data_IF_284958305308
#
_entry.id   IF_284958305308
#
_cell.length_a   1.000
_cell.length_b   1.000
_cell.length_c   1.000
_cell.angle_alpha   90.00
_cell.angle_beta   90.00
_cell.angle_gamma   90.00
#
_symmetry.space_group_name_H-M   'P 1'
#
loop_
_entity.id
_entity.type
_entity.pdbx_description
1 polymer ?
#
# COMPACT_ATOMS: atom_id res chain seq x y z
N UNK A 1 64.75 -45.46 37.70
CA UNK A 1 63.52 -44.78 38.29
C UNK A 1 63.52 -43.54 37.32
N UNK A 2 62.30 -43.61 36.30
CA UNK A 2 61.74 -43.02 35.42
C UNK A 2 60.54 -42.20 35.76
N UNK A 3 59.78 -41.10 35.94
CA UNK A 3 58.40 -40.94 35.64
C UNK A 3 58.30 -40.13 34.46
N UNK A 4 57.04 -40.96 34.78
CA UNK A 4 56.51 -40.46 32.76
C UNK A 4 55.19 -39.75 33.05
N UNK A 5 55.84 -37.91 33.04
CA UNK A 5 54.46 -37.10 32.91
C UNK A 5 53.38 -37.15 31.84
N UNK A 6 52.10 -37.55 32.05
CA UNK A 6 51.04 -38.16 31.32
C UNK A 6 50.60 -36.41 31.10
N UNK A 7 50.72 -36.05 29.76
CA UNK A 7 49.68 -34.67 29.23
C UNK A 7 48.23 -34.74 28.80
N UNK A 8 47.41 -34.66 29.32
CA UNK A 8 45.86 -34.39 29.63
C UNK A 8 45.69 -32.96 28.73
N UNK A 9 45.81 -33.35 27.11
CA UNK A 9 45.17 -32.22 26.67
C UNK A 9 43.74 -31.96 26.40
N UNK A 10 43.60 -30.76 27.54
CA UNK A 10 42.01 -30.46 27.29
C UNK A 10 41.32 -29.77 25.91
N UNK A 11 40.82 -30.58 25.48
CA UNK A 11 40.32 -29.85 24.04
C UNK A 11 38.80 -29.03 24.23
N UNK A 12 38.96 -28.05 24.27
CA UNK A 12 37.88 -27.13 24.07
C UNK A 12 36.49 -26.97 22.67
N UNK A 13 35.66 -27.72 23.49
CA UNK A 13 34.56 -27.53 21.79
C UNK A 13 33.92 -26.12 22.18
N UNK A 14 34.47 -25.38 20.88
CA UNK A 14 33.48 -24.13 20.99
C UNK A 14 32.20 -24.26 20.05
N UNK A 15 30.93 -24.33 21.19
CA UNK A 15 29.80 -24.04 20.75
C UNK A 15 29.23 -22.85 19.77
N UNK A 16 29.59 -22.76 18.49
CA UNK A 16 28.87 -21.26 17.81
C UNK A 16 27.59 -21.57 17.77
N UNK A 17 26.69 -20.91 18.42
CA UNK A 17 25.75 -20.63 18.50
C UNK A 17 24.91 -20.68 16.77
N UNK A 18 24.16 -21.69 16.70
CA UNK A 18 23.09 -21.63 15.12
C UNK A 18 22.34 -20.59 15.21
N UNK A 19 22.57 -19.37 14.45
CA UNK A 19 21.53 -18.51 14.06
C UNK A 19 20.39 -19.39 13.30
N UNK A 20 19.59 -20.08 14.25
CA UNK A 20 17.83 -20.24 14.07
C UNK A 20 17.75 -19.55 12.72
N UNK A 21 17.26 -19.94 11.24
CA UNK A 21 16.81 -19.25 10.30
C UNK A 21 16.03 -18.22 10.65
N UNK A 22 15.72 -16.97 10.10
CA UNK A 22 14.43 -16.23 10.45
C UNK A 22 13.68 -16.74 9.60
N UNK A 23 12.12 -17.08 10.32
CA UNK A 23 11.70 -17.78 9.01
C UNK A 23 11.13 -16.58 8.04
N UNK A 24 11.16 -16.56 6.89
CA UNK A 24 10.96 -15.38 6.17
C UNK A 24 9.44 -15.22 6.22
N UNK A 25 9.48 -14.19 6.45
CA UNK A 25 7.32 -13.72 6.81
C UNK A 25 7.27 -14.40 4.72
N UNK A 26 5.89 -15.48 5.64
CA UNK A 26 5.10 -15.93 4.56
C UNK A 26 4.45 -15.09 3.47
N UNK A 27 4.64 -14.71 2.11
CA UNK A 27 3.71 -13.83 1.68
C UNK A 27 2.31 -13.75 1.34
N UNK A 28 1.65 -12.66 2.29
CA UNK A 28 0.42 -13.05 1.51
C UNK A 28 -0.63 -13.16 0.96
N UNK A 29 -1.86 -13.55 1.03
CA UNK A 29 -2.64 -13.61 -0.07
C UNK A 29 -3.06 -12.84 -1.25
N UNK A 30 -3.35 -11.53 -0.02
CA UNK A 30 -3.69 -10.07 -0.29
C UNK A 30 -2.41 -8.82 0.44
N UNK A 31 -1.89 -7.76 -0.60
CA UNK A 31 -1.59 -6.43 0.64
C UNK A 31 -1.90 -5.40 -0.25
N UNK A 32 -2.52 -4.55 1.04
CA UNK A 32 -3.53 -3.49 0.61
C UNK A 32 -2.17 -2.06 0.70
N UNK A 33 -1.74 -1.88 -0.54
CA UNK A 33 -0.53 -0.59 -0.09
C UNK A 33 -1.71 0.50 -0.08
N UNK A 34 -1.73 1.55 0.98
CA UNK A 34 -2.58 2.59 1.28
C UNK A 34 -1.80 4.04 1.68
N UNK A 35 -2.47 5.06 0.96
CA UNK A 35 -1.44 6.00 1.04
C UNK A 35 -2.94 6.79 1.98
N UNK A 36 -2.71 7.56 3.45
CA UNK A 36 -3.14 8.03 4.38
C UNK A 36 -3.84 9.33 4.00
N UNK A 37 -4.43 10.26 4.25
CA UNK A 37 -5.16 11.64 4.60
C UNK A 37 -3.94 12.41 4.90
N UNK A 38 -4.19 13.69 4.11
CA UNK A 38 -3.55 14.83 4.87
C UNK A 38 -3.87 15.00 6.58
N UNK A 39 -2.27 15.20 7.44
CA UNK A 39 -2.47 15.14 8.73
C UNK A 39 -2.94 14.02 9.49
N UNK A 40 -2.94 13.10 8.88
CA UNK A 40 -2.98 11.42 9.75
C UNK A 40 -1.75 10.80 9.95
N UNK A 41 -1.73 10.07 11.23
CA UNK A 41 -0.62 9.66 11.95
C UNK A 41 -0.01 8.20 10.70
N UNK A 42 1.01 8.34 10.79
CA UNK A 42 1.81 7.03 10.06
C UNK A 42 0.69 5.97 10.21
N UNK A 43 0.89 4.97 8.90
CA UNK A 43 0.24 4.01 8.74
C UNK A 43 -0.75 4.44 7.81
N UNK A 44 -1.89 3.06 7.33
CA UNK A 44 -2.97 3.40 6.59
C UNK A 44 -3.89 4.23 6.66
N UNK A 45 -4.09 4.90 7.81
CA UNK A 45 -4.64 5.62 8.12
C UNK A 45 -6.38 5.27 8.92
N UNK A 46 -7.27 6.23 9.16
CA UNK A 46 -8.74 5.83 9.20
C UNK A 46 -9.43 4.86 8.35
N UNK A 47 -9.36 5.84 7.48
CA UNK A 47 -10.50 5.06 5.69
C UNK A 47 -9.32 3.70 5.74
N UNK A 48 -8.49 3.63 5.74
CA UNK A 48 -7.43 2.58 4.76
C UNK A 48 -7.57 1.54 6.01
N UNK A 49 -7.18 1.86 7.21
CA UNK A 49 -8.05 0.79 8.81
C UNK A 49 -9.22 0.17 8.39
N UNK A 50 -10.39 1.01 8.41
CA UNK A 50 -11.83 0.63 8.07
C UNK A 50 -11.88 -0.08 6.52
N UNK A 51 -11.37 0.18 5.51
CA UNK A 51 -11.16 -0.95 4.41
C UNK A 51 -10.00 -1.97 4.48
N UNK A 52 -9.23 -1.71 5.08
CA UNK A 52 -8.89 -3.32 4.86
C UNK A 52 -9.16 -4.34 6.42
N UNK A 53 -10.26 -3.65 7.04
CA UNK A 53 -10.62 -5.05 7.80
C UNK A 53 -11.98 -5.53 7.65
N UNK A 54 -12.60 -4.31 6.38
CA UNK A 54 -14.01 -4.45 5.45
C UNK A 54 -13.29 -6.00 4.63
N UNK A 55 -12.25 -5.84 4.29
CA UNK A 55 -11.72 -6.30 3.12
C UNK A 55 -11.43 -7.90 3.73
N UNK A 56 -10.87 -7.76 4.94
CA UNK A 56 -10.53 -9.20 5.37
C UNK A 56 -11.56 -9.77 5.55
N UNK A 57 -13.03 -9.20 6.08
CA UNK A 57 -13.85 -10.00 6.07
C UNK A 57 -14.70 -10.44 5.08
N UNK A 58 -14.30 -10.59 3.77
CA UNK A 58 -14.97 -10.86 2.65
C UNK A 58 -14.11 -11.61 1.87
N UNK A 59 -12.71 -11.50 1.99
CA UNK A 59 -11.94 -12.83 1.02
C UNK A 59 -11.59 -13.89 2.05
N UNK A 60 -11.34 -15.06 2.03
CA UNK A 60 -10.92 -16.36 2.59
C UNK A 60 -9.68 -15.62 2.61
N UNK A 61 -8.59 -15.54 1.73
CA UNK A 61 -7.19 -15.21 1.52
C UNK A 61 -6.60 -14.44 2.85
N UNK A 62 -5.37 -14.64 2.99
CA UNK A 62 -4.48 -13.91 3.70
C UNK A 62 -4.27 -12.12 3.54
N UNK A 63 -4.91 -11.02 4.42
CA UNK A 63 -4.85 -9.94 4.39
C UNK A 63 -3.68 -8.81 4.91
N UNK A 64 -2.51 -8.46 4.33
CA UNK A 64 -1.79 -7.87 5.41
C UNK A 64 -2.10 -6.29 4.49
N UNK A 65 -1.19 -5.30 4.94
CA UNK A 65 -0.96 -4.39 4.40
C UNK A 65 -0.35 -3.09 4.66
N UNK A 66 0.26 -2.09 4.14
CA UNK A 66 1.01 -1.11 3.74
C UNK A 66 0.57 -0.03 3.98
N UNK A 67 1.33 0.71 4.79
CA UNK A 67 0.68 2.26 5.29
C UNK A 67 1.97 2.88 4.38
N UNK A 68 1.61 3.67 3.34
CA UNK A 68 2.43 4.58 2.33
C UNK A 68 3.20 5.69 3.21
N UNK A 69 4.82 5.50 3.21
CA UNK A 69 5.45 6.29 4.12
C UNK A 69 6.18 7.91 3.18
N UNK A 70 5.33 8.73 3.87
CA UNK A 70 5.28 10.29 2.86
C UNK A 70 4.82 10.97 4.19
N UNK A 71 5.35 12.45 3.97
CA UNK A 71 4.76 13.26 5.01
C UNK A 71 3.52 13.65 5.71
N UNK A 72 2.87 13.54 4.08
CA UNK A 72 0.62 13.47 4.41
C UNK A 72 0.44 14.81 5.49
N UNK A 73 1.28 16.04 4.37
CA UNK A 73 0.99 17.24 5.59
C UNK A 73 0.77 18.31 4.17
N UNK A 74 0.35 19.55 4.47
CA UNK A 74 -0.22 20.65 3.85
C UNK A 74 0.20 20.67 2.59
N UNK A 75 1.88 20.39 2.79
CA UNK A 75 2.82 20.34 1.39
C UNK A 75 2.54 19.33 0.01
N UNK A 76 1.28 19.70 -0.60
CA UNK A 76 0.89 18.54 -1.74
C UNK A 76 2.13 18.45 -2.64
N UNK A 77 3.31 19.02 -2.59
CA UNK A 77 4.61 18.45 -3.71
C UNK A 77 4.73 16.93 -3.08
N UNK A 78 5.04 17.22 -1.21
CA UNK A 78 5.02 15.67 -0.71
C UNK A 78 4.10 14.48 -0.92
N UNK A 79 3.67 14.74 -2.16
CA UNK A 79 2.56 13.61 -2.60
C UNK A 79 3.58 12.77 -4.07
N UNK A 80 4.61 13.30 -4.24
CA UNK A 80 5.52 12.61 -4.94
C UNK A 80 6.42 11.82 -4.22
N UNK A 81 6.34 12.45 -3.04
CA UNK A 81 7.27 10.77 -2.07
C UNK A 81 6.83 9.90 -1.52
N UNK A 82 5.44 10.13 -1.60
CA UNK A 82 4.33 8.86 -1.04
C UNK A 82 4.51 7.80 -2.29
N UNK A 83 3.95 8.79 -3.69
CA UNK A 83 4.39 8.01 -4.97
C UNK A 83 5.62 6.68 -5.70
N UNK A 84 6.63 7.75 -4.76
CA UNK A 84 8.07 6.82 -4.99
C UNK A 84 7.89 5.31 -3.83
N UNK A 85 7.40 5.99 -2.74
CA UNK A 85 7.77 5.10 -1.76
C UNK A 85 6.65 3.80 -2.08
N UNK A 86 5.44 4.15 -2.69
CA UNK A 86 4.76 3.52 -3.05
C UNK A 86 4.78 2.53 -4.11
N UNK A 87 5.49 2.88 -5.25
CA UNK A 87 6.12 2.33 -6.55
C UNK A 87 7.21 1.71 -5.99
N UNK A 88 8.00 1.88 -4.97
CA UNK A 88 9.33 0.85 -4.68
C UNK A 88 8.81 -0.08 -3.95
N UNK A 89 7.95 -0.09 -3.01
CA UNK A 89 6.81 -1.22 -2.37
C UNK A 89 6.22 -1.95 -3.16
N UNK A 90 5.53 -1.95 -4.19
CA UNK A 90 5.00 -2.59 -5.55
C UNK A 90 5.91 -3.50 -5.91
N UNK A 91 7.32 -2.88 -6.08
CA UNK A 91 8.12 -3.48 -7.37
C UNK A 91 8.73 -4.41 -6.40
N UNK A 92 9.46 -4.09 -5.07
CA UNK A 92 9.78 -5.55 -3.99
C UNK A 92 9.06 -6.08 -3.66
N UNK A 93 7.49 -6.40 -3.83
CA UNK A 93 6.19 -7.05 -3.59
C UNK A 93 6.22 -8.10 -4.55
N UNK A 94 5.87 -7.45 -6.05
CA UNK A 94 6.14 -8.12 -7.22
C UNK A 94 7.29 -9.32 -7.25
N UNK A 95 8.42 -8.60 -7.09
CA UNK A 95 9.95 -9.36 -7.19
C UNK A 95 9.61 -10.41 -5.74
N UNK A 96 9.41 -10.22 -4.80
CA UNK A 96 9.54 -10.71 -3.47
C UNK A 96 7.80 -11.85 -3.24
N UNK A 97 7.35 -11.58 -3.44
CA UNK A 97 6.14 -12.42 -3.60
C UNK A 97 5.32 -12.65 -4.63
N UNK A 98 5.54 -12.92 -5.90
CA UNK A 98 4.29 -12.61 -6.84
C UNK A 98 3.47 -13.54 -7.33
N UNK A 99 2.92 -13.93 -6.20
CA UNK A 99 1.81 -14.77 -6.10
C UNK A 99 0.61 -14.14 -5.40
N UNK A 100 1.39 -13.06 -4.80
CA UNK A 100 0.03 -11.56 -3.57
C UNK A 100 -0.37 -10.91 -5.05
N UNK A 101 -2.07 -11.04 -4.16
CA UNK A 101 -2.48 -9.65 -5.22
C UNK A 101 -2.18 -8.61 -4.35
N UNK A 102 -1.53 -7.41 -5.47
CA UNK A 102 -1.98 -6.03 -4.92
C UNK A 102 -2.91 -5.44 -5.05
N UNK A 103 -3.35 -4.35 -3.65
CA UNK A 103 -4.51 -3.78 -4.03
C UNK A 103 -4.12 -2.21 -3.41
N UNK A 104 -4.18 -1.48 -4.57
CA UNK A 104 -3.66 0.08 -4.46
C UNK A 104 -4.64 0.67 -3.40
N UNK A 105 -4.48 2.02 -2.19
CA UNK A 105 -6.22 2.70 -2.05
C UNK A 105 -5.13 4.02 -1.98
N UNK A 106 -6.11 4.67 -1.44
CA UNK A 106 -5.61 6.36 -0.95
C UNK A 106 -6.61 7.26 -0.80
N UNK A 107 -7.01 7.51 0.31
CA UNK A 107 -7.73 8.59 0.88
C UNK A 107 -7.33 10.07 0.75
N UNK A 108 -8.31 11.11 0.74
CA UNK A 108 -7.75 12.77 -0.03
C UNK A 108 -6.57 12.79 -0.43
N UNK A 109 -5.26 13.36 -0.06
CA UNK A 109 -4.13 13.26 -0.50
C UNK A 109 -3.59 12.32 -0.67
N UNK A 110 -4.02 11.32 0.04
CA UNK A 110 -3.77 9.91 -0.39
C UNK A 110 -3.85 9.06 -1.68
N UNK A 111 -5.29 9.67 -1.61
CA UNK A 111 -5.82 9.25 -3.47
C UNK A 111 -4.68 9.60 -4.25
N UNK A 112 -4.27 11.53 -4.18
CA UNK A 112 -3.68 11.78 -5.38
C UNK A 112 -2.38 11.48 -5.36
N UNK A 113 -1.76 10.84 -4.22
CA UNK A 113 -0.61 9.53 -4.26
C UNK A 113 -0.80 8.39 -5.04
N UNK A 114 -1.45 7.59 -5.28
CA UNK A 114 -2.30 6.57 -5.88
C UNK A 114 -2.46 7.14 -7.25
N UNK A 115 -3.05 7.83 -7.13
CA UNK A 115 -3.19 8.77 -8.90
C UNK A 115 -2.08 8.76 -9.50
N UNK A 116 -1.11 9.35 -8.82
CA UNK A 116 0.95 9.39 -9.30
C UNK A 116 1.31 8.48 -9.63
N UNK A 117 1.05 7.28 -8.87
CA UNK A 117 1.41 5.94 -9.07
C UNK A 117 0.99 5.24 -10.44
N UNK A 118 -0.45 5.53 -10.67
CA UNK A 118 -0.87 4.52 -11.94
C UNK A 118 -1.26 4.96 -12.81
N UNK A 119 -1.16 6.35 -12.56
CA UNK A 119 -1.24 7.66 -14.56
C UNK A 119 0.16 7.48 -15.24
N UNK A 120 1.03 8.03 -13.67
CA UNK A 120 2.17 8.81 -14.51
C UNK A 120 3.39 7.20 -15.03
N UNK A 121 3.17 7.05 -16.51
CA UNK A 121 4.12 6.48 -17.35
C UNK A 121 5.67 6.95 -17.36
N UNK A 122 6.03 8.13 -17.02
CA UNK A 122 6.79 9.01 -16.79
C UNK A 122 7.24 9.53 -15.50
N UNK A 123 8.54 10.32 -14.85
CA UNK A 123 9.19 11.07 -13.97
C UNK A 123 8.61 12.34 -14.34
N UNK A 124 8.14 12.73 -13.07
CA UNK A 124 7.99 14.43 -13.28
C UNK A 124 7.49 14.81 -11.92
N UNK A 125 7.39 15.93 -11.99
CA UNK A 125 7.07 16.91 -10.59
C UNK A 125 7.50 15.97 -9.40
N UNK A 126 8.75 15.30 -8.78
CA UNK A 126 9.31 15.07 -7.83
C UNK A 126 9.16 13.10 -7.77
N UNK A 127 8.28 12.74 -8.78
CA UNK A 127 7.92 11.22 -8.89
C UNK A 127 9.25 10.82 -9.75
N UNK A 128 10.04 10.00 -9.58
CA UNK A 128 10.76 9.37 -10.33
C UNK A 128 11.36 7.86 -10.61
N UNK A 129 9.83 7.53 -9.83
CA UNK A 129 10.05 5.66 -10.14
C UNK A 129 8.53 5.32 -10.25
N UNK A 130 8.26 5.67 -11.88
CA UNK A 130 7.08 4.75 -12.79
C UNK A 130 7.15 3.32 -12.27
N UNK A 131 5.64 2.94 -12.16
CA UNK A 131 5.53 1.73 -11.92
C UNK A 131 5.65 0.73 -13.07
N UNK A 132 6.15 -0.12 -13.61
CA UNK A 132 6.64 -0.91 -14.68
C UNK A 132 5.46 -1.98 -14.96
N UNK A 133 5.14 -1.83 -16.14
CA UNK A 133 3.72 -2.86 -16.94
C UNK A 133 3.75 -3.74 -15.60
N UNK A 134 4.96 -5.12 -15.78
CA UNK A 134 4.98 -6.02 -15.36
C UNK A 134 4.35 -5.87 -13.90
N UNK A 135 4.74 -4.86 -13.02
CA UNK A 135 3.72 -4.43 -11.45
C UNK A 135 2.86 -4.35 -11.70
N UNK A 136 2.50 -3.44 -12.76
CA UNK A 136 0.95 -3.10 -12.71
C UNK A 136 0.46 -4.34 -12.96
N UNK A 137 0.38 -5.66 -13.79
CA UNK A 137 -0.28 -6.69 -13.81
C UNK A 137 -0.55 -7.44 -12.57
N UNK A 138 0.30 -7.09 -11.48
CA UNK A 138 -0.22 -7.70 -10.01
C UNK A 138 -1.10 -6.86 -9.30
N UNK A 139 -1.31 -5.72 -10.01
CA UNK A 139 -2.64 -4.79 -9.17
C UNK A 139 -3.52 -5.42 -9.74
N UNK A 140 -4.34 -6.43 -8.69
CA UNK A 140 -5.72 -6.53 -8.73
C UNK A 140 -6.66 -5.45 -8.57
N UNK A 141 -6.69 -4.38 -7.85
CA UNK A 141 -8.00 -3.09 -7.29
C UNK A 141 -7.01 -1.97 -7.06
N UNK A 142 -7.95 -0.99 -7.68
CA UNK A 142 -7.43 -0.03 -7.01
C UNK A 142 -8.40 0.94 -6.55
N UNK A 143 -8.50 1.74 -4.99
CA UNK A 143 -9.59 1.94 -4.04
C UNK A 143 -9.22 3.09 -3.66
N UNK A 144 -10.19 4.31 -4.44
CA UNK A 144 -9.83 5.78 -4.57
C UNK A 144 -10.77 6.68 -3.47
N UNK A 145 -11.24 7.18 -2.31
CA UNK A 145 -11.48 8.18 -1.32
C UNK A 145 -11.43 9.39 -1.43
N UNK A 146 -12.50 10.34 -1.94
CA UNK A 146 -12.27 11.60 -1.59
C UNK A 146 -11.46 11.64 -2.47
N UNK A 147 -11.13 12.07 -3.76
CA UNK A 147 -9.69 12.00 -4.43
C UNK A 147 -9.85 13.27 -5.13
N UNK A 148 -9.02 13.90 -4.90
CA UNK A 148 -8.89 15.18 -5.31
C UNK A 148 -8.64 15.53 -7.03
N UNK A 149 -8.60 14.69 -7.42
CA UNK A 149 -8.46 14.48 -9.10
C UNK A 149 -9.67 14.37 -9.87
N UNK A 150 -10.83 14.13 -9.33
CA UNK A 150 -11.89 14.12 -9.37
C UNK A 150 -12.07 15.90 -10.07
N UNK A 151 -11.70 16.65 -9.53
CA UNK A 151 -11.98 18.25 -9.73
C UNK A 151 -10.96 18.70 -10.78
N UNK A 152 -9.66 18.09 -10.66
CA UNK A 152 -8.86 18.32 -11.40
C UNK A 152 -8.75 18.38 -13.17
N UNK A 153 -10.05 17.58 -13.69
CA UNK A 153 -10.26 17.15 -15.13
C UNK A 153 -10.50 16.27 -14.86
N UNK A 154 -10.45 15.02 -14.37
CA UNK A 154 -10.69 13.57 -14.33
C UNK A 154 -10.00 12.61 -13.61
N UNK A 155 -10.65 11.58 -13.66
CA UNK A 155 -10.13 10.57 -12.87
C UNK A 155 -8.43 9.74 -13.83
N UNK A 156 -7.43 10.46 -12.57
CA UNK A 156 -6.01 10.26 -13.74
C UNK A 156 -5.90 8.59 -13.47
N UNK A 157 -6.50 7.68 -13.34
CA UNK A 157 -6.52 6.21 -12.78
C UNK A 157 -7.45 5.72 -14.59
N UNK A 158 -8.57 6.93 -15.15
CA UNK A 158 -9.35 6.64 -16.38
C UNK A 158 -8.19 6.39 -17.17
N UNK A 159 -7.57 7.30 -17.54
CA UNK A 159 -5.94 7.62 -18.77
C UNK A 159 -5.30 6.45 -18.56
N UNK A 160 -4.88 5.20 -17.77
CA UNK A 160 -4.41 4.55 -18.25
C UNK A 160 -4.79 3.03 -18.44
N UNK A 161 -4.84 2.65 -19.73
CA UNK A 161 -5.51 1.50 -20.01
C UNK A 161 -5.24 -0.19 -18.84
N UNK A 162 -4.22 -0.18 -18.00
CA UNK A 162 -3.76 -1.38 -17.17
C UNK A 162 -4.20 -1.28 -16.04
N UNK A 163 -5.46 0.06 -15.65
CA UNK A 163 -6.28 -0.02 -14.43
C UNK A 163 -7.65 0.18 -14.88
N UNK A 164 -8.15 -0.01 -16.53
CA UNK A 164 -9.22 -0.27 -16.61
C UNK A 164 -10.59 -1.10 -15.95
N UNK A 165 -11.33 -0.89 -15.46
CA UNK A 165 -12.19 -1.66 -14.74
C UNK A 165 -11.66 -2.41 -13.47
N UNK A 166 -9.98 -2.18 -12.99
CA UNK A 166 -9.72 -2.37 -11.78
C UNK A 166 -10.08 -1.35 -10.60
N UNK A 167 -10.60 0.08 -11.21
CA UNK A 167 -10.24 0.99 -10.16
C UNK A 167 -11.75 1.23 -9.63
N UNK A 168 -11.89 1.62 -8.39
CA UNK A 168 -13.08 2.10 -7.73
C UNK A 168 -12.99 3.81 -7.57
N UNK A 169 -13.44 4.69 -7.70
CA UNK A 169 -13.33 5.78 -7.04
C UNK A 169 -14.74 6.34 -6.33
N UNK A 170 -14.43 6.64 -5.13
CA UNK A 170 -15.43 6.78 -4.15
C UNK A 170 -15.61 8.44 -3.74
N UNK A 171 -16.53 8.72 -4.17
CA UNK A 171 -16.79 10.61 -3.68
C UNK A 171 -18.10 10.67 -2.82
N UNK A 172 -17.92 11.08 -1.51
CA UNK A 172 -18.71 10.94 -0.92
C UNK A 172 -19.81 11.88 -1.42
N UNK A 173 -21.63 12.23 -1.06
CA UNK A 173 -21.79 13.66 -1.46
C UNK A 173 -21.83 14.55 -1.28
N UNK A 174 -21.48 15.63 -1.74
CA UNK A 174 -20.95 16.99 -0.94
C UNK A 174 -19.84 17.05 -0.65
N UNK A 175 -18.85 15.81 -0.44
CA UNK A 175 -17.71 17.03 -0.20
C UNK A 175 -16.62 17.53 -1.08
N UNK A 176 -16.31 18.23 -0.90
CA UNK A 176 -15.78 19.47 -1.37
C UNK A 176 -14.29 19.52 -2.05
N UNK A 177 -13.37 18.49 -1.87
CA UNK A 177 -12.43 17.64 -2.65
C UNK A 177 -12.59 16.73 -3.55
N UNK A 178 -13.27 16.06 -3.89
CA UNK A 178 -13.37 15.75 -4.75
C UNK A 178 -15.33 15.64 -5.63
N UNK A 179 -16.14 17.04 -5.28
CA UNK A 179 -17.20 17.19 -5.68
C UNK A 179 -17.49 19.02 -5.48
N UNK A 180 -18.20 19.35 -6.53
CA UNK A 180 -18.63 20.67 -5.92
C UNK A 180 -19.49 20.89 -5.15
N UNK A 181 -19.79 19.87 -4.25
CA UNK A 181 -20.22 20.29 -2.41
C UNK A 181 -19.40 21.13 -1.56
N UNK A 182 -19.67 21.82 -0.29
CA UNK A 182 -19.06 22.38 0.22
C UNK A 182 -19.53 21.56 1.83
N UNK A 183 -19.87 20.53 1.89
CA UNK A 183 -19.88 19.85 3.05
C UNK A 183 -18.38 18.99 4.05
N UNK A 184 -17.38 19.93 4.37
CA UNK A 184 -16.54 18.90 5.08
C UNK A 184 -16.70 17.84 5.82
N UNK A 185 -17.85 17.65 6.33
CA UNK A 185 -18.12 16.37 7.19
C UNK A 185 -18.17 15.28 5.67
N UNK A 186 -19.20 15.77 5.33
CA UNK A 186 -18.52 14.75 4.19
C UNK A 186 -17.45 14.23 4.00
N UNK A 187 -16.18 15.05 3.70
CA UNK A 187 -15.05 14.55 3.49
C UNK A 187 -14.74 13.78 4.75
N UNK A 188 -15.01 14.02 5.73
CA UNK A 188 -14.60 13.19 7.38
C UNK A 188 -15.34 11.64 7.20
N UNK A 189 -16.21 11.35 6.36
CA UNK A 189 -17.44 9.86 6.60
C UNK A 189 -17.65 8.90 5.36
N UNK A 190 -16.32 9.31 5.08
CA UNK A 190 -16.16 7.73 4.39
C UNK A 190 -16.21 6.49 5.31
N UNK A 191 -16.30 6.14 6.68
CA UNK A 191 -16.49 4.79 7.36
C UNK A 191 -17.98 4.98 7.70
N UNK A 192 -18.37 3.53 8.00
CA UNK A 192 -18.28 2.38 6.87
C UNK A 192 -18.78 1.96 5.47
N UNK A 193 -19.80 3.37 5.25
CA UNK A 193 -20.12 2.85 3.95
C UNK A 193 -19.22 2.79 3.08
N UNK A 194 -18.90 4.05 2.47
CA UNK A 194 -17.91 4.14 0.95
C UNK A 194 -16.44 2.79 1.76
N UNK A 195 -16.40 2.34 2.33
CA UNK A 195 -15.25 1.50 2.98
C UNK A 195 -15.81 -0.21 2.62
N UNK A 196 -16.79 -0.24 2.97
CA UNK A 196 -17.42 -1.38 2.51
C UNK A 196 -17.80 -1.89 1.17
N UNK A 197 -18.20 -0.70 0.49
CA UNK A 197 -18.62 -0.95 -1.01
C UNK A 197 -17.05 -1.32 -1.57
N UNK A 198 -15.80 -0.27 -1.36
CA UNK A 198 -14.69 -0.43 -1.72
C UNK A 198 -14.40 -1.80 -1.72
N UNK A 199 -14.82 -2.21 -0.40
CA UNK A 199 -14.02 -3.55 -0.16
C UNK A 199 -14.93 -5.16 -0.41
N UNK A 200 -15.89 -4.67 -0.74
CA UNK A 200 -17.19 -4.85 -1.82
C UNK A 200 -16.57 -5.62 -3.43
N UNK A 201 -15.94 -4.63 -3.89
CA UNK A 201 -15.58 -4.18 -5.09
C UNK A 201 -14.46 -5.21 -5.08
N UNK A 202 -13.16 -5.21 -4.44
CA UNK A 202 -12.34 -5.33 -4.28
C UNK A 202 -12.21 -6.80 -4.03
N UNK A 203 -12.46 -7.52 -3.55
CA UNK A 203 -12.83 -9.04 -2.91
C UNK A 203 -13.53 -9.99 -4.24
N UNK A 204 -13.75 -9.11 -5.17
CA UNK A 204 -14.59 -9.98 -6.20
C UNK A 204 -13.52 -9.92 -7.39
N UNK A 205 -12.32 -9.41 -6.51
CA UNK A 205 -10.97 -9.13 -8.25
C UNK A 205 -9.62 -9.64 -7.31
N UNK A 206 -9.92 -10.17 -6.25
CA UNK A 206 -8.64 -11.10 -5.42
C UNK A 206 -9.07 -12.28 -5.01
#
# INVERSE_FOLDING_TARGET
MGLAAAFLAATAFWVIPQLAPRASASCPGVEVVFARGTDEPPGVGKVGGAFVNSLRQRTRKSVDSYGVNYPANKDFLAAADGANDASNHIQHMTDSCPDTKLVLGGYSQGAAVIDIVTAAPLPGLGFQKPLPAQAADHVAAVALFGNPSARAGGLMSALTPNFDGKTIDLCNPGDPICSNGNQWKAHLSYVPGLTNQAASFVAAKV
#
